data_IF_781121440397
#
_entry.id   IF_781121440397
#
_cell.length_a   1.000
_cell.length_b   1.000
_cell.length_c   1.000
_cell.angle_alpha   90.00
_cell.angle_beta   90.00
_cell.angle_gamma   90.00
#
_symmetry.space_group_name_H-M   'P 1'
#
loop_
_entity.id
_entity.type
_entity.pdbx_description
1 polymer ?
#
# COMPACT_ATOMS: atom_id res chain seq x y z
N UNK A 1 -23.66 6.09 3.37
CA UNK A 1 -23.53 6.66 2.20
C UNK A 1 -21.46 6.00 1.40
N UNK A 2 -21.91 5.80 0.12
CA UNK A 2 -20.53 5.53 -0.52
C UNK A 2 -19.48 6.30 -0.80
N UNK A 3 -19.58 7.51 0.25
CA UNK A 3 -18.32 8.76 0.46
C UNK A 3 -18.92 9.52 1.28
N UNK A 4 -17.47 10.24 1.72
CA UNK A 4 -17.67 11.68 2.22
C UNK A 4 -16.49 12.43 1.85
N UNK A 5 -16.73 13.88 2.09
CA UNK A 5 -15.66 14.70 1.63
C UNK A 5 -14.40 14.81 1.41
N UNK A 6 -14.13 13.87 2.61
CA UNK A 6 -12.46 13.46 2.92
C UNK A 6 -11.87 12.16 2.51
N UNK A 7 -12.82 11.27 2.38
CA UNK A 7 -11.66 10.04 2.11
C UNK A 7 -12.88 8.81 1.88
N UNK A 8 -12.59 7.85 0.80
CA UNK A 8 -13.52 6.82 0.36
C UNK A 8 -13.77 6.20 1.30
N UNK A 9 -14.55 5.20 1.60
CA UNK A 9 -16.21 5.13 2.30
C UNK A 9 -15.41 3.73 3.46
N UNK A 10 -14.42 2.82 2.67
CA UNK A 10 -14.29 1.73 3.65
C UNK A 10 -14.03 1.94 5.21
N UNK A 11 -13.14 2.85 5.74
CA UNK A 11 -12.43 3.20 6.86
C UNK A 11 -13.75 3.89 7.74
N UNK A 12 -14.66 4.04 6.64
CA UNK A 12 -16.03 4.75 7.88
C UNK A 12 -16.84 3.45 7.71
N UNK A 13 -16.77 2.43 7.30
CA UNK A 13 -17.63 1.23 6.91
C UNK A 13 -16.89 0.22 8.16
N UNK A 14 -15.64 0.64 8.48
CA UNK A 14 -15.13 -0.13 8.85
C UNK A 14 -15.29 0.02 10.70
N UNK A 15 -15.52 1.39 11.06
CA UNK A 15 -15.79 1.71 12.20
C UNK A 15 -17.03 1.64 12.16
N UNK A 16 -18.34 1.89 11.70
CA UNK A 16 -19.36 1.86 11.56
C UNK A 16 -20.00 0.16 12.13
N UNK A 17 -19.27 -0.63 11.36
CA UNK A 17 -19.69 -2.16 11.89
C UNK A 17 -19.02 -2.52 13.19
N UNK A 18 -18.07 -2.06 13.57
CA UNK A 18 -17.32 -1.77 15.22
C UNK A 18 -18.26 -1.12 16.10
N UNK A 19 -18.72 0.05 15.62
CA UNK A 19 -19.94 0.92 16.66
C UNK A 19 -21.15 0.24 16.49
N UNK A 20 -21.32 -0.79 15.45
CA UNK A 20 -22.70 -1.53 15.52
C UNK A 20 -22.75 -2.61 16.58
N UNK A 21 -21.77 -3.15 16.71
CA UNK A 21 -21.10 -4.54 17.77
C UNK A 21 -21.05 -4.34 19.01
N UNK A 22 -20.14 -3.17 18.99
CA UNK A 22 -19.65 -2.56 20.30
C UNK A 22 -20.12 -1.17 21.08
N UNK A 23 -20.71 -0.89 20.36
CA UNK A 23 -21.29 0.85 20.83
C UNK A 23 -19.75 1.81 20.86
N UNK A 24 -20.07 3.14 21.53
CA UNK A 24 -18.84 4.10 21.39
C UNK A 24 -18.25 3.62 22.63
N UNK A 25 -17.49 2.46 22.66
CA UNK A 25 -16.42 2.23 23.29
C UNK A 25 -14.97 2.66 23.07
N UNK A 26 -14.59 3.71 23.28
CA UNK A 26 -12.80 3.85 22.79
C UNK A 26 -12.15 2.33 22.76
N UNK A 27 -11.74 1.48 23.50
CA UNK A 27 -11.13 0.33 22.99
C UNK A 27 -11.24 -0.47 21.68
N UNK A 28 -12.83 -0.22 21.24
CA UNK A 28 -13.11 -0.63 20.07
C UNK A 28 -12.40 -0.46 19.16
N UNK A 29 -11.93 0.94 19.34
CA UNK A 29 -11.39 1.55 17.92
C UNK A 29 -9.68 1.42 17.73
N UNK A 30 -9.13 0.54 18.82
CA UNK A 30 -8.05 0.55 18.88
C UNK A 30 -7.58 -0.63 19.11
N UNK A 31 -8.98 -1.75 19.68
CA UNK A 31 -8.83 -3.05 19.14
C UNK A 31 -9.31 -2.85 16.86
N UNK A 32 -10.06 -2.49 16.84
CA UNK A 32 -10.00 -2.32 15.32
C UNK A 32 -9.07 -2.23 14.58
N UNK A 33 -8.18 -1.01 15.42
CA UNK A 33 -6.88 -0.81 14.66
C UNK A 33 -5.95 -1.83 14.89
N UNK A 34 -5.64 -2.49 16.04
CA UNK A 34 -4.83 -3.87 16.08
C UNK A 34 -4.99 -4.95 14.99
N UNK A 35 -6.67 -5.34 15.29
CA UNK A 35 -7.30 -6.34 14.16
C UNK A 35 -6.26 -6.15 12.76
N UNK A 36 -6.26 -4.46 12.37
CA UNK A 36 -6.09 -4.78 10.61
C UNK A 36 -4.71 -4.74 10.77
N UNK A 37 -3.59 -4.13 11.83
CA UNK A 37 -2.01 -4.55 11.78
C UNK A 37 -1.88 -6.14 11.95
N UNK A 38 -2.50 -6.57 12.88
CA UNK A 38 -2.21 -8.36 12.93
C UNK A 38 -2.82 -9.07 11.90
N UNK A 39 -3.81 -8.70 10.85
CA UNK A 39 -4.27 -9.05 9.32
C UNK A 39 -2.87 -8.29 8.40
N UNK A 40 -2.35 -7.58 8.61
CA UNK A 40 -1.42 -7.54 7.64
C UNK A 40 -0.28 -7.96 7.95
N UNK A 41 0.30 -8.19 9.25
CA UNK A 41 1.58 -8.95 9.84
C UNK A 41 1.46 -10.64 9.05
N UNK A 42 -0.04 -11.16 9.66
CA UNK A 42 -0.33 -12.82 8.65
C UNK A 42 -0.50 -12.31 7.22
N UNK A 43 -1.01 -11.78 6.90
CA UNK A 43 -0.36 -11.61 5.04
C UNK A 43 0.92 -11.52 4.81
N UNK A 44 1.52 -10.64 5.33
CA UNK A 44 3.23 -10.72 5.03
C UNK A 44 3.96 -12.22 5.55
N UNK A 45 3.49 -12.25 6.85
CA UNK A 45 3.85 -13.85 6.74
C UNK A 45 3.78 -14.78 5.80
N UNK A 46 2.13 -14.64 5.39
CA UNK A 46 1.87 -15.67 4.39
C UNK A 46 2.76 -15.19 2.56
N UNK A 47 3.41 -14.29 2.29
CA UNK A 47 3.48 -13.81 1.17
C UNK A 47 4.92 -14.01 1.17
N UNK A 48 5.75 -13.55 2.75
CA UNK A 48 7.20 -14.31 3.22
C UNK A 48 7.68 -15.76 2.94
N UNK A 49 6.24 -16.63 3.06
CA UNK A 49 6.53 -18.05 2.60
C UNK A 49 6.63 -18.31 1.12
N UNK A 50 6.09 -17.07 0.28
CA UNK A 50 6.59 -17.73 -1.07
C UNK A 50 7.90 -17.82 -1.79
N UNK A 51 9.32 -16.64 -0.84
CA UNK A 51 10.39 -16.40 -0.74
C UNK A 51 11.28 -17.06 0.12
N UNK A 52 10.52 -17.70 1.38
CA UNK A 52 11.38 -18.67 2.08
C UNK A 52 11.12 -19.42 2.53
N UNK A 53 11.98 -20.73 2.48
CA UNK A 53 11.67 -22.14 2.92
C UNK A 53 11.33 -22.15 4.63
N UNK A 54 12.80 -21.36 5.32
CA UNK A 54 12.75 -21.44 6.65
C UNK A 54 12.48 -20.27 7.38
N UNK A 55 10.97 -20.90 8.00
CA UNK A 55 10.21 -20.45 8.76
C UNK A 55 11.24 -19.10 9.89
N UNK A 56 11.62 -19.11 10.02
CA UNK A 56 12.89 -17.99 10.97
C UNK A 56 13.01 -16.89 10.02
N UNK A 57 13.45 -17.01 8.85
CA UNK A 57 13.35 -15.75 7.66
C UNK A 57 12.01 -15.25 7.75
N UNK A 58 11.03 -16.00 7.43
CA UNK A 58 9.81 -15.61 7.55
C UNK A 58 9.33 -14.22 8.81
N UNK A 59 9.71 -15.32 10.19
CA UNK A 59 9.47 -14.51 10.87
C UNK A 59 10.43 -13.27 11.34
N UNK A 60 11.85 -13.03 10.41
CA UNK A 60 12.35 -12.21 10.82
C UNK A 60 11.81 -10.63 9.55
N UNK A 61 11.25 -11.27 8.73
CA UNK A 61 10.87 -10.28 7.86
C UNK A 61 9.97 -9.19 8.59
N UNK A 62 8.58 -10.09 9.33
CA UNK A 62 7.99 -8.91 10.34
C UNK A 62 8.45 -8.54 11.14
N UNK A 63 9.57 -9.40 12.12
CA UNK A 63 10.12 -8.30 12.99
C UNK A 63 11.06 -7.43 12.47
N UNK A 64 11.48 -7.03 11.32
CA UNK A 64 11.87 -5.88 10.86
C UNK A 64 11.02 -4.62 10.49
N UNK A 65 9.63 -5.48 10.51
CA UNK A 65 8.68 -4.10 10.07
C UNK A 65 8.81 -3.03 11.65
N UNK A 66 8.99 -3.94 12.85
CA UNK A 66 8.90 -2.90 14.28
C UNK A 66 9.97 -1.66 14.06
N UNK A 67 10.78 -2.33 13.15
CA UNK A 67 12.08 -0.69 12.87
C UNK A 67 11.27 0.36 12.28
N UNK A 68 10.27 0.02 11.78
CA UNK A 68 9.74 1.39 11.02
C UNK A 68 8.04 2.03 12.11
N UNK A 69 8.36 3.07 12.39
CA UNK A 69 8.02 4.03 13.07
C UNK A 69 6.40 3.71 13.04
N UNK A 70 6.05 3.49 11.58
CA UNK A 70 4.16 3.48 11.13
C UNK A 70 3.66 2.20 11.80
N UNK A 71 4.34 1.14 12.09
CA UNK A 71 3.72 -0.29 12.61
C UNK A 71 3.79 -0.09 14.34
N UNK A 72 4.55 0.67 15.02
CA UNK A 72 4.32 0.20 16.26
C UNK A 72 3.86 1.99 16.70
N UNK A 73 4.57 3.22 16.65
CA UNK A 73 3.70 4.39 17.56
C UNK A 73 2.65 4.96 16.68
N UNK A 74 2.57 5.09 15.05
CA UNK A 74 0.93 5.66 14.85
C UNK A 74 0.07 4.57 14.37
N UNK A 75 0.38 3.40 15.34
CA UNK A 75 -0.97 2.33 14.94
C UNK A 75 -1.72 1.76 15.51
N UNK A 76 -1.72 2.78 17.11
CA UNK A 76 -3.22 2.59 18.18
C UNK A 76 -4.16 2.94 17.40
N UNK A 77 -4.22 3.83 16.92
CA UNK A 77 -5.51 4.72 16.13
C UNK A 77 -6.01 4.16 15.31
N UNK A 78 -7.32 3.55 14.68
CA UNK A 78 -7.51 3.30 13.73
C UNK A 78 -7.67 4.16 12.84
N UNK A 79 -7.09 4.84 11.71
CA UNK A 79 -7.03 5.73 10.58
C UNK A 79 -7.27 5.34 9.32
N UNK A 80 -7.53 5.61 7.98
CA UNK A 80 -7.49 5.47 6.65
C UNK A 80 -5.87 4.67 5.84
N UNK A 81 -4.78 5.20 6.45
CA UNK A 81 -3.37 4.35 6.55
C UNK A 81 -3.75 2.92 6.81
N UNK A 82 -4.24 2.91 8.18
CA UNK A 82 -4.73 1.65 8.68
C UNK A 82 -4.94 0.75 8.25
N UNK A 83 -6.08 1.26 7.16
CA UNK A 83 -7.44 0.36 6.90
C UNK A 83 -6.65 0.15 5.67
N UNK A 84 -5.81 0.75 4.68
CA UNK A 84 -5.23 0.43 3.42
C UNK A 84 -4.57 -0.34 3.79
N UNK A 85 -3.62 -0.69 4.98
CA UNK A 85 -2.47 -1.60 4.94
C UNK A 85 -2.65 -3.64 4.41
N UNK A 86 -4.06 -4.10 5.02
CA UNK A 86 -4.37 -5.34 4.74
C UNK A 86 -4.69 -5.73 3.40
N UNK A 87 -5.36 -4.68 2.13
CA UNK A 87 -5.38 -4.84 1.12
C UNK A 87 -4.41 -4.32 0.21
N UNK A 88 -3.16 -3.33 0.48
CA UNK A 88 -2.01 -3.21 0.00
C UNK A 88 -1.58 -4.58 0.24
N UNK A 89 -1.16 -5.18 1.25
CA UNK A 89 -0.38 -6.75 1.28
C UNK A 89 -0.70 -7.50 0.56
N UNK A 90 -2.59 -7.92 0.59
CA UNK A 90 -2.91 -8.61 0.15
C UNK A 90 -2.90 -8.45 -1.50
N UNK A 91 -3.23 -7.42 -2.17
CA UNK A 91 -2.94 -7.50 -3.56
C UNK A 91 -1.41 -7.58 -4.21
N UNK A 92 -0.30 -7.17 -3.56
CA UNK A 92 0.84 -7.82 -3.67
C UNK A 92 0.93 -9.78 -3.10
N UNK A 93 0.14 -9.88 -2.53
CA UNK A 93 0.24 -11.66 -2.20
C UNK A 93 -0.80 -11.90 -3.61
N UNK A 94 -1.65 -11.49 -3.53
CA UNK A 94 -2.56 -12.39 -5.35
C UNK A 94 -2.32 -12.31 -6.10
N UNK A 95 -1.31 -10.78 -6.59
CA UNK A 95 -0.69 -10.26 -7.59
C UNK A 95 0.63 -11.45 -8.12
N UNK A 96 1.38 -11.63 -6.97
CA UNK A 96 2.06 -12.72 -6.99
C UNK A 96 1.74 -14.14 -7.14
N UNK A 97 0.84 -14.72 -6.52
CA UNK A 97 0.23 -16.15 -6.64
C UNK A 97 -0.30 -15.79 -8.00
N UNK A 98 -1.15 -14.92 -8.98
CA UNK A 98 -1.42 -14.77 -10.01
C UNK A 98 -0.20 -15.17 -11.21
N UNK A 99 1.08 -14.17 -10.65
CA UNK A 99 1.97 -14.26 -11.93
C UNK A 99 2.70 -15.56 -11.88
N UNK A 100 2.55 -16.67 -10.77
CA UNK A 100 3.34 -17.83 -10.08
C UNK A 100 2.85 -18.95 -11.02
N UNK A 101 1.42 -18.89 -10.01
CA UNK A 101 0.30 -20.30 -10.80
C UNK A 101 -0.69 -20.20 -12.25
N UNK A 102 -0.74 -18.44 -12.29
CA UNK A 102 -2.03 -18.40 -13.20
C UNK A 102 -3.31 -18.78 -13.09
N UNK A 103 -3.57 -18.78 -11.76
CA UNK A 103 -5.33 -19.26 -11.15
C UNK A 103 -6.14 -18.02 -11.60
N UNK A 104 -7.07 -18.19 -12.04
CA UNK A 104 -8.34 -17.31 -11.88
C UNK A 104 -8.81 -16.73 -11.07
N UNK A 105 -8.47 -17.47 -9.55
CA UNK A 105 -9.47 -17.25 -8.60
C UNK A 105 -8.13 -16.12 -8.03
N UNK A 106 -7.01 -16.20 -7.89
CA UNK A 106 -5.89 -15.22 -8.04
C UNK A 106 -6.40 -13.94 -8.42
N UNK A 107 -6.36 -14.22 -9.45
CA UNK A 107 -6.53 -13.04 -10.27
C UNK A 107 -7.65 -12.12 -9.84
N UNK A 108 -9.06 -13.03 -9.67
CA UNK A 108 -10.34 -12.38 -8.93
C UNK A 108 -10.11 -11.80 -7.96
N UNK A 109 -8.87 -12.45 -7.20
CA UNK A 109 -9.09 -11.82 -5.09
C UNK A 109 -7.93 -10.48 -6.02
N UNK A 110 -6.93 -10.77 -6.58
CA UNK A 110 -6.31 -9.17 -6.94
C UNK A 110 -7.22 -7.84 -7.00
N UNK A 111 -8.18 -8.28 -7.87
CA UNK A 111 -9.37 -7.20 -8.21
C UNK A 111 -9.77 -6.46 -7.42
N UNK A 112 -10.33 -7.85 -6.68
CA UNK A 112 -11.72 -7.49 -5.05
C UNK A 112 -10.76 -6.53 -4.44
N UNK A 113 -9.19 -7.24 -4.28
CA UNK A 113 -8.18 -6.45 -2.85
C UNK A 113 -7.82 -5.14 -3.21
N UNK A 114 -7.71 -4.95 -4.32
CA UNK A 114 -7.25 -3.45 -4.96
C UNK A 114 -8.37 -2.32 -5.54
N UNK A 115 -9.47 -3.18 -5.46
CA UNK A 115 -10.79 -2.11 -5.02
C UNK A 115 -11.13 -1.63 -3.97
N UNK A 116 -10.96 -2.64 -3.04
CA UNK A 116 -10.79 -2.25 -1.94
C UNK A 116 -9.40 -1.41 -1.29
N UNK A 117 -8.36 -1.35 -1.73
CA UNK A 117 -7.59 -0.86 -1.40
C UNK A 117 -7.73 0.69 -1.64
N UNK A 118 -8.14 1.03 -3.13
CA UNK A 118 -8.85 2.65 -3.13
C UNK A 118 -9.90 2.67 -2.69
N UNK A 119 -10.90 1.77 -1.98
CA UNK A 119 -11.96 2.48 -1.09
C UNK A 119 -11.58 2.61 0.36
N UNK A 120 -9.99 2.06 0.52
CA UNK A 120 -9.75 2.79 1.92
C UNK A 120 -8.96 4.29 1.75
N UNK A 121 -8.01 4.38 0.68
CA UNK A 121 -7.27 5.48 0.62
C UNK A 121 -7.26 5.53 -1.07
N UNK A 122 -7.27 6.60 -1.93
CA UNK A 122 -6.75 6.61 -3.26
C UNK A 122 -4.88 7.02 -3.00
N UNK A 123 -4.26 6.96 -2.50
CA UNK A 123 -3.00 6.69 -2.29
C UNK A 123 -2.97 4.91 -2.61
N UNK A 124 -3.73 3.88 -2.58
CA UNK A 124 -3.38 2.94 -3.36
C UNK A 124 -2.82 2.62 -5.06
N UNK A 125 -3.32 3.99 -5.81
CA UNK A 125 -3.02 3.89 -6.97
C UNK A 125 -1.41 3.96 -7.39
N UNK A 126 -0.41 3.97 -6.27
CA UNK A 126 0.81 4.32 -6.55
C UNK A 126 1.26 2.82 -6.73
N UNK A 127 0.79 1.55 -6.12
CA UNK A 127 1.03 0.54 -5.63
C UNK A 127 -0.04 -0.20 -6.95
N UNK A 128 -1.03 0.09 -7.78
CA UNK A 128 -1.82 -0.20 -8.92
C UNK A 128 -0.76 -0.05 -9.99
N UNK A 129 -0.71 1.34 -10.02
CA UNK A 129 0.66 1.48 -11.20
C UNK A 129 1.64 0.93 -10.83
N UNK A 130 2.54 0.51 -9.83
CA UNK A 130 3.42 -0.37 -9.85
C UNK A 130 3.45 -2.04 -10.25
N UNK A 131 1.75 -2.56 -9.61
CA UNK A 131 1.70 -3.96 -9.97
C UNK A 131 1.66 -3.69 -11.43
N UNK A 132 0.89 -3.05 -12.46
CA UNK A 132 0.12 -2.94 -13.61
C UNK A 132 1.88 -3.21 -14.34
N UNK A 133 2.93 -2.08 -13.93
CA UNK A 133 3.95 -2.05 -14.64
C UNK A 133 4.74 -3.37 -14.71
N UNK A 134 4.77 -4.44 -13.53
CA UNK A 134 5.10 -5.58 -13.41
C UNK A 134 4.56 -6.88 -14.34
N UNK A 135 3.17 -6.13 -13.99
CA UNK A 135 2.20 -7.51 -15.05
C UNK A 135 2.18 -7.42 -16.72
N UNK A 136 2.60 -5.71 -16.86
CA UNK A 136 2.98 -5.31 -18.33
C UNK A 136 4.08 -6.11 -19.04
N UNK A 137 5.44 -6.03 -18.18
CA UNK A 137 6.74 -6.70 -18.55
C UNK A 137 6.63 -8.42 -18.12
N UNK A 138 5.75 -8.95 -17.38
CA UNK A 138 5.34 -10.57 -17.23
C UNK A 138 5.08 -10.70 -18.61
N UNK A 139 3.74 -9.99 -19.39
CA UNK A 139 3.24 -10.14 -20.34
C UNK A 139 4.37 -10.07 -21.98
N UNK A 140 4.73 -8.85 -21.29
CA UNK A 140 6.23 -9.02 -23.00
C UNK A 140 6.79 -9.82 -22.65
N UNK A 141 7.69 -10.52 -21.44
CA UNK A 141 8.54 -11.40 -21.37
C UNK A 141 7.74 -12.71 -21.68
N UNK A 142 6.27 -12.72 -22.18
CA UNK A 142 5.37 -14.04 -22.60
C UNK A 142 5.43 -15.03 -21.20
N UNK A 143 5.84 -14.37 -20.02
CA UNK A 143 5.57 -15.19 -18.53
C UNK A 143 4.59 -15.37 -18.14
N UNK A 144 3.49 -14.38 -18.57
CA UNK A 144 1.84 -14.72 -17.98
C UNK A 144 1.38 -14.12 -19.56
N UNK A 145 0.14 -14.50 -19.73
CA UNK A 145 -1.16 -13.88 -20.21
C UNK A 145 -1.87 -12.99 -19.97
N UNK A 146 -3.03 -12.63 -20.60
CA UNK A 146 -4.09 -11.45 -20.81
C UNK A 146 -5.01 -11.92 -19.70
N UNK A 147 -4.97 -13.26 -18.80
CA UNK A 147 -5.83 -13.73 -18.01
C UNK A 147 -5.57 -12.64 -16.92
N UNK A 148 -4.41 -12.18 -16.65
CA UNK A 148 -4.53 -11.07 -15.92
C UNK A 148 -5.71 -10.04 -15.69
N UNK A 149 -5.75 -9.43 -16.88
CA UNK A 149 -7.48 -9.05 -17.04
C UNK A 149 -8.21 -8.97 -16.46
N UNK A 150 -8.66 -9.91 -16.13
CA UNK A 150 -10.05 -10.69 -15.15
C UNK A 150 -10.02 -9.92 -13.65
N UNK A 151 -8.52 -9.45 -13.05
CA UNK A 151 -9.01 -8.80 -11.95
C UNK A 151 -9.44 -7.67 -12.11
N UNK A 152 -9.61 -7.35 -13.20
CA UNK A 152 -10.86 -5.59 -13.76
C UNK A 152 -12.26 -5.93 -13.68
N UNK A 153 -12.55 -7.14 -13.37
CA UNK A 153 -13.76 -7.21 -13.10
C UNK A 153 -14.32 -6.35 -11.95
N UNK A 154 -13.86 -7.59 -10.87
CA UNK A 154 -13.99 -7.70 -9.37
C UNK A 154 -13.68 -5.81 -8.90
N UNK A 155 -12.54 -5.72 -9.60
CA UNK A 155 -12.16 -4.45 -9.16
C UNK A 155 -13.12 -3.41 -9.48
N UNK A 156 -13.57 -3.17 -10.71
CA UNK A 156 -14.64 -2.29 -10.83
C UNK A 156 -15.92 -2.31 -10.35
N UNK A 157 -16.32 -3.35 -10.14
CA UNK A 157 -17.57 -4.18 -9.12
C UNK A 157 -17.67 -3.63 -8.37
N UNK A 158 -16.08 -3.43 -7.40
CA UNK A 158 -15.92 -2.77 -6.06
C UNK A 158 -16.00 -1.59 -6.11
N UNK A 159 -15.29 -0.98 -7.26
CA UNK A 159 -15.62 0.56 -6.74
C UNK A 159 -16.74 1.31 -8.13
N UNK A 160 -17.59 0.72 -8.38
CA UNK A 160 -19.03 1.16 -9.01
C UNK A 160 -19.57 1.83 -8.18
N UNK A 161 -20.35 1.48 -6.53
CA UNK A 161 -20.80 2.49 -5.81
C UNK A 161 -20.46 3.90 -5.46
N UNK A 162 -19.19 3.94 -5.36
CA UNK A 162 -18.17 5.10 -5.15
C UNK A 162 -18.12 5.67 -5.96
N UNK A 163 -17.70 5.42 -7.56
CA UNK A 163 -17.53 6.32 -8.64
C UNK A 163 -18.56 6.62 -9.07
N UNK A 164 -20.06 6.30 -9.19
CA UNK A 164 -21.86 6.70 -8.81
C UNK A 164 -21.99 7.95 -7.87
N UNK A 165 -21.56 7.85 -6.53
CA UNK A 165 -21.34 8.42 -5.62
C UNK A 165 -20.66 9.90 -6.05
N UNK A 166 -19.29 9.88 -6.44
CA UNK A 166 -18.33 10.81 -6.73
C UNK A 166 -19.34 11.78 -8.09
N UNK A 167 -19.49 10.87 -8.74
CA UNK A 167 -20.04 12.12 -9.92
C UNK A 167 -21.47 12.85 -9.50
N UNK A 168 -22.40 12.25 -8.33
CA UNK A 168 -23.31 12.68 -8.17
C UNK A 168 -23.20 14.21 -6.63
N UNK A 169 -21.76 13.84 -5.93
CA UNK A 169 -21.15 14.89 -5.02
C UNK A 169 -20.07 15.27 -5.99
N UNK A 170 -20.19 16.13 -6.89
CA UNK A 170 -19.00 16.66 -7.49
C UNK A 170 -17.95 16.63 -7.25
N UNK A 171 -17.48 15.21 -6.96
CA UNK A 171 -16.00 14.61 -7.01
C UNK A 171 -15.09 15.04 -6.03
N UNK A 172 -16.52 15.37 -4.71
CA UNK A 172 -15.98 16.70 -3.42
C UNK A 172 -14.70 15.91 -2.38
N UNK A 173 -14.06 14.04 -2.76
CA UNK A 173 -13.12 13.85 -1.84
C UNK A 173 -11.93 14.01 -2.73
N UNK A 174 -12.35 14.16 -4.49
CA UNK A 174 -10.73 14.23 -4.82
C UNK A 174 -10.57 15.65 -5.12
N UNK A 175 -11.21 16.74 -4.94
CA UNK A 175 -11.33 18.21 -5.03
C UNK A 175 -10.26 18.47 -3.54
N UNK A 176 -11.11 17.97 -2.42
CA UNK A 176 -10.66 18.16 -1.23
C UNK A 176 -8.76 17.31 -0.81
N UNK A 177 -8.96 16.75 -1.61
CA UNK A 177 -7.38 15.81 -1.85
C UNK A 177 -6.40 16.40 -2.25
N UNK A 178 -6.91 17.13 -3.55
CA UNK A 178 -5.84 18.46 -4.17
C UNK A 178 -5.89 19.75 -3.49
N UNK A 179 -7.07 20.06 -2.97
CA UNK A 179 -6.89 21.58 -1.66
C UNK A 179 -6.07 20.89 -0.85
N UNK A 180 -6.14 20.30 0.11
CA UNK A 180 -5.11 19.43 0.91
C UNK A 180 -3.38 19.43 0.87
N UNK A 181 -3.37 19.27 -0.54
CA UNK A 181 -1.98 18.75 -0.66
C UNK A 181 -1.41 20.40 -1.19
N UNK A 182 -1.96 22.08 -1.06
CA UNK A 182 -2.36 23.00 -2.11
C UNK A 182 -1.84 23.14 -2.95
N UNK A 183 -2.20 22.42 -3.82
CA UNK A 183 -1.98 22.59 -5.40
C UNK A 183 -2.42 24.09 -5.83
N UNK A 184 -2.12 24.25 -6.41
CA UNK A 184 -2.29 25.88 -7.25
C UNK A 184 -1.29 27.32 -6.30
N UNK A 185 -0.79 27.13 -5.58
CA UNK A 185 -0.44 27.62 -4.40
C UNK A 185 1.38 27.80 -4.47
N UNK A 186 2.00 26.69 -5.38
CA UNK A 186 3.02 26.32 -4.95
C UNK A 186 4.29 27.66 -6.28
N UNK A 187 5.34 27.91 -5.23
CA UNK A 187 6.11 28.81 -5.91
C UNK A 187 7.49 27.82 -6.72
N UNK A 188 8.41 27.84 -7.69
CA UNK A 188 8.91 27.35 -8.88
C UNK A 188 10.16 26.88 -7.70
N UNK A 189 10.42 27.36 -6.51
CA UNK A 189 11.28 26.46 -5.64
C UNK A 189 10.70 25.24 -4.89
N UNK A 190 9.38 25.13 -4.96
CA UNK A 190 8.76 24.13 -4.11
C UNK A 190 8.84 22.75 -4.99
N UNK A 191 9.24 23.06 -6.22
CA UNK A 191 9.19 21.68 -6.79
C UNK A 191 10.43 21.11 -6.97
N UNK A 192 11.54 21.75 -6.13
CA UNK A 192 12.40 21.26 -5.91
C UNK A 192 12.74 20.62 -4.42
N UNK A 193 12.34 21.78 -3.07
CA UNK A 193 12.30 21.52 -2.16
C UNK A 193 11.75 20.53 -1.49
N UNK A 194 10.53 20.47 -1.90
CA UNK A 194 9.55 19.76 -1.02
C UNK A 194 9.97 18.30 -1.51
N UNK A 195 10.36 17.50 -2.39
CA UNK A 195 10.76 16.77 -2.62
C UNK A 195 12.31 16.02 -1.88
N UNK A 196 13.08 17.16 -1.56
CA UNK A 196 14.24 16.89 -1.33
C UNK A 196 13.68 16.41 0.52
N UNK A 197 12.99 17.31 1.19
CA UNK A 197 12.47 17.40 2.77
C UNK A 197 11.76 15.91 2.53
N UNK A 198 10.77 15.41 1.87
CA UNK A 198 9.66 14.33 1.26
C UNK A 198 10.90 13.15 1.55
N UNK A 199 12.30 12.94 0.45
CA UNK A 199 13.31 12.15 1.07
C UNK A 199 14.00 11.53 2.22
N UNK A 200 14.60 12.98 2.59
CA UNK A 200 15.17 13.42 3.78
C UNK A 200 14.08 12.72 5.35
N UNK A 201 12.90 12.85 5.30
CA UNK A 201 12.26 12.33 6.29
C UNK A 201 11.66 10.73 5.93
N UNK A 202 12.05 10.27 4.66
CA UNK A 202 11.56 8.89 4.42
C UNK A 202 13.42 8.27 5.43
N UNK A 203 14.55 9.22 4.76
CA UNK A 203 15.48 7.95 5.60
C UNK A 203 15.48 8.08 6.75
N UNK A 204 15.12 9.29 7.64
CA UNK A 204 15.15 9.52 8.96
C UNK A 204 14.05 8.26 9.87
N UNK A 205 12.81 8.14 9.13
CA UNK A 205 11.70 6.86 9.89
C UNK A 205 12.57 5.75 9.51
N UNK A 206 13.17 5.41 8.50
CA UNK A 206 13.83 4.04 7.92
C UNK A 206 15.06 3.93 9.07
N UNK A 207 15.39 4.75 9.40
CA UNK A 207 16.69 4.54 10.48
C UNK A 207 16.53 3.23 11.38
N UNK A 208 16.02 3.36 12.27
CA UNK A 208 15.94 2.27 12.92
C UNK A 208 15.81 0.62 12.31
N UNK A 209 15.32 0.86 11.10
CA UNK A 209 14.76 -0.25 9.85
C UNK A 209 16.28 -0.89 9.39
N UNK A 210 17.02 0.15 9.33
CA UNK A 210 17.93 -0.44 8.18
C UNK A 210 19.51 -0.62 9.23
N UNK A 211 19.44 -0.35 10.41
CA UNK A 211 20.05 -0.15 12.21
C UNK A 211 20.08 -1.77 12.08
N UNK A 212 18.43 -2.30 12.18
CA UNK A 212 18.32 -3.55 12.25
C UNK A 212 18.66 -4.68 11.23
N UNK A 213 18.69 -4.33 9.98
CA UNK A 213 18.75 -4.75 8.88
C UNK A 213 20.03 -5.13 8.57
N UNK A 214 21.30 -3.86 8.69
CA UNK A 214 22.69 -4.02 8.95
C UNK A 214 22.75 -5.65 9.67
N UNK A 215 22.77 -5.11 11.48
CA UNK A 215 23.13 -6.26 11.77
C UNK A 215 22.95 -8.10 10.92
N UNK A 216 21.62 -7.94 10.78
CA UNK A 216 21.29 -9.57 9.66
C UNK A 216 22.49 -9.49 8.57
N UNK A 217 22.44 -8.41 8.06
CA UNK A 217 22.95 -8.45 6.53
C UNK A 217 24.57 -8.98 6.59
N UNK A 218 24.76 -7.86 8.05
CA UNK A 218 26.84 -7.92 7.74
C UNK A 218 27.09 -9.86 8.05
N UNK A 219 26.22 -10.66 8.55
CA UNK A 219 26.55 -12.02 8.42
C UNK A 219 26.10 -12.83 7.02
N UNK A 220 25.75 -11.91 6.34
CA UNK A 220 24.66 -12.53 5.22
C UNK A 220 25.93 -12.52 3.82
N UNK A 221 26.25 -13.59 2.60
CA UNK A 221 26.41 -13.05 1.91
C UNK A 221 25.51 -12.75 0.74
N UNK A 222 25.43 -11.89 0.56
CA UNK A 222 24.02 -11.29 -0.67
C UNK A 222 24.66 -11.05 -1.89
N UNK A 223 23.93 -11.84 -2.89
CA UNK A 223 24.29 -12.27 -4.35
C UNK A 223 22.94 -11.30 -5.05
N UNK A 224 22.97 -10.29 -5.55
CA UNK A 224 22.03 -9.87 -6.13
C UNK A 224 21.86 -10.66 -7.76
N UNK A 225 20.77 -11.13 -8.30
CA UNK A 225 20.21 -11.21 -9.46
C UNK A 225 19.34 -10.51 -10.24
N UNK A 226 19.28 -9.64 -10.63
CA UNK A 226 18.39 -8.61 -11.47
C UNK A 226 17.71 -9.27 -12.60
N UNK A 227 18.04 -10.79 -12.79
CA UNK A 227 17.18 -11.32 -13.78
C UNK A 227 16.17 -12.36 -12.95
N UNK A 228 16.43 -12.38 -12.35
CA UNK A 228 15.30 -12.83 -10.56
C UNK A 228 14.05 -12.36 -10.56
N UNK A 229 13.40 -13.26 -10.93
CA UNK A 229 11.49 -12.26 -11.19
C UNK A 229 11.12 -12.33 -9.48
N UNK A 230 11.55 -13.24 -8.55
CA UNK A 230 11.36 -12.53 -7.25
C UNK A 230 11.90 -11.35 -7.20
N UNK A 231 13.51 -10.68 -7.31
CA UNK A 231 13.91 -9.71 -6.43
C UNK A 231 13.26 -8.67 -7.57
N UNK A 232 12.89 -8.83 -8.97
CA UNK A 232 12.25 -7.93 -9.47
C UNK A 232 10.94 -7.55 -8.90
N UNK A 233 10.11 -8.63 -9.18
CA UNK A 233 8.92 -8.28 -8.33
C UNK A 233 9.08 -7.54 -6.82
N UNK A 234 10.01 -7.50 -5.92
CA UNK A 234 10.13 -7.32 -4.84
C UNK A 234 10.52 -5.67 -4.83
N UNK A 235 11.31 -5.29 -5.72
CA UNK A 235 12.05 -3.85 -5.79
C UNK A 235 10.60 -3.16 -7.35
N UNK A 236 10.06 -3.80 -7.92
CA UNK A 236 9.19 -3.06 -8.41
C UNK A 236 7.83 -2.23 -7.34
N UNK A 237 7.37 -3.18 -6.30
CA UNK A 237 6.53 -2.73 -5.50
C UNK A 237 7.04 -2.09 -4.02
N UNK A 238 8.22 -1.93 -3.91
CA UNK A 238 8.75 -0.97 -3.02
C UNK A 238 9.34 0.01 -3.79
N UNK A 239 10.46 -0.14 -4.89
CA UNK A 239 10.63 1.49 -5.22
C UNK A 239 9.92 2.30 -6.16
N UNK A 240 8.94 1.62 -7.05
CA UNK A 240 8.02 2.83 -8.26
C UNK A 240 7.26 3.04 -7.06
N UNK A 241 6.58 2.64 -6.63
CA UNK A 241 5.55 3.44 -5.46
C UNK A 241 6.33 4.26 -4.95
N UNK A 242 7.37 4.62 -4.48
CA UNK A 242 8.14 5.13 -3.78
C UNK A 242 8.76 6.92 -4.76
N UNK A 243 9.02 6.17 -6.10
CA UNK A 243 9.37 6.96 -7.20
C UNK A 243 8.13 7.62 -7.99
N UNK A 244 7.22 7.01 -8.13
CA UNK A 244 6.11 7.66 -8.23
C UNK A 244 5.66 8.87 -7.25
N UNK A 245 5.69 8.65 -5.86
CA UNK A 245 5.35 9.45 -5.04
C UNK A 245 6.02 11.15 -4.89
N UNK A 246 7.37 10.90 -5.45
CA UNK A 246 8.61 11.58 -5.35
C UNK A 246 8.23 12.72 -6.94
N UNK A 247 8.16 12.25 -7.79
CA UNK A 247 7.68 12.67 -8.75
C UNK A 247 6.35 13.53 -8.92
N UNK A 248 5.53 13.06 -8.40
CA UNK A 248 4.25 13.70 -7.62
C UNK A 248 4.35 15.23 -7.12
N UNK A 249 4.98 15.11 -6.09
CA UNK A 249 5.84 15.86 -5.62
C UNK A 249 6.22 16.97 -6.11
N UNK A 250 8.06 16.63 -7.06
CA UNK A 250 8.47 17.36 -8.44
C UNK A 250 7.88 17.61 -8.96
N UNK A 251 6.51 17.31 -9.63
CA UNK A 251 6.37 17.59 -10.83
C UNK A 251 5.38 18.56 -10.45
N UNK A 252 3.84 18.46 -9.61
CA UNK A 252 3.10 19.69 -8.93
C UNK A 252 3.53 20.55 -7.82
N UNK A 253 4.95 20.43 -7.38
CA UNK A 253 5.09 21.39 -6.44
C UNK A 253 4.33 20.62 -4.74
N UNK A 254 4.19 19.89 -4.35
CA UNK A 254 3.06 19.84 -3.44
C UNK A 254 4.01 18.97 -2.51
N UNK A 255 3.36 19.30 -1.22
CA UNK A 255 4.54 18.77 0.39
C UNK A 255 3.85 17.29 0.61
N UNK A 256 4.23 16.16 0.30
CA UNK A 256 4.00 15.25 0.35
C UNK A 256 3.71 14.94 2.23
N UNK A 257 2.66 14.37 2.68
CA UNK A 257 2.75 14.50 4.46
C UNK A 257 3.26 13.08 4.80
N UNK A 258 4.38 12.91 5.42
CA UNK A 258 4.85 12.10 6.01
C UNK A 258 4.25 10.49 6.39
N UNK A 259 2.99 10.57 6.74
CA UNK A 259 1.90 9.42 7.54
C UNK A 259 1.33 8.89 6.06
N UNK A 260 1.38 9.55 5.05
CA UNK A 260 1.20 8.81 4.00
C UNK A 260 1.52 7.75 3.09
N UNK A 261 3.17 7.96 2.94
CA UNK A 261 4.23 6.56 3.17
C UNK A 261 3.78 5.42 4.36
N UNK A 262 2.96 5.38 5.10
CA UNK A 262 2.38 4.12 5.92
C UNK A 262 2.51 2.80 5.07
N UNK A 263 1.60 2.40 4.00
CA UNK A 263 2.09 1.01 3.74
C UNK A 263 3.12 0.96 2.85
N UNK A 264 4.05 1.42 2.21
CA UNK A 264 4.71 1.82 1.33
C UNK A 264 6.05 0.80 1.71
N UNK A 265 6.05 1.09 2.91
CA UNK A 265 7.11 -0.01 3.21
C UNK A 265 6.99 -1.69 3.91
N UNK A 266 6.05 -2.00 3.47
CA UNK A 266 5.08 -3.23 4.33
C UNK A 266 6.15 -4.32 3.77
N UNK A 267 6.96 -3.96 2.47
CA UNK A 267 7.78 -5.54 1.80
C UNK A 267 9.18 -5.09 2.05
N UNK A 268 9.90 -4.45 2.63
CA UNK A 268 11.14 -4.02 3.01
C UNK A 268 11.84 -4.78 3.14
#
# INVERSE_FOLDING_TARGET
EWGFNKHPPLSAFAVEVFYQIFGSQDWAYYFLSQLFIISTFIIIWMFSKEFFQNQSYCLISILLLEGIYFYNFTSPEFNVNICLLPFWALSVLYCWKGCKDNKTFDWLLLGLFAGLGVLSKYLFIYLGLALDLFLLYMIFKKKINFKCLISTIPFLLVLLPHLIWLTENDYSTITYGLHRTGTGEQNFLDHFIHPLIFLGKQIGILIPFFVMFLFIVSKLKIKFNFRDRKLLFLLTINIVPIILMFLTSMTLGVKIRTMWMTPFYLFF
#
